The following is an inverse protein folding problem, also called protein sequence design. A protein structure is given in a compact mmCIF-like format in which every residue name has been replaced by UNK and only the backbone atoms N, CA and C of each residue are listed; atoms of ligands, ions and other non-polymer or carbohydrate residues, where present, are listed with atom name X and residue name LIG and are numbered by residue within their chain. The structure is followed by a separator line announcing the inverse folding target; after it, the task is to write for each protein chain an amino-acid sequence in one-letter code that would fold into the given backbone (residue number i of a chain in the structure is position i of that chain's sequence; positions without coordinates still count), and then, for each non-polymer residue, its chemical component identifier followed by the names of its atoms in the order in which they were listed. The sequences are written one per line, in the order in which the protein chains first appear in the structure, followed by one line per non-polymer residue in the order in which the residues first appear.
data_IF_525183429617
#
_entry.id   IF_525183429617
#
_cell.length_a   1.000
_cell.length_b   1.000
_cell.length_c   1.000
_cell.angle_alpha   90.00
_cell.angle_beta   90.00
_cell.angle_gamma   90.00
#
_symmetry.space_group_name_H-M   'P 1'
#
loop_
_entity.id
_entity.type
_entity.pdbx_description
1 polymer ?
#
# COMPACT_ATOMS: atom_id res chain seq x y z
N UNK A 1 66.10 7.56 21.06
CA UNK A 1 65.71 8.55 22.39
C UNK A 1 64.55 8.78 21.06
N UNK A 2 62.64 9.01 21.24
CA UNK A 2 62.05 9.24 20.61
C UNK A 2 61.76 11.07 20.89
N UNK A 3 62.32 11.71 20.15
CA UNK A 3 62.42 13.25 19.74
C UNK A 3 60.87 12.91 19.30
N UNK A 4 59.72 12.44 19.12
CA UNK A 4 58.37 13.56 19.08
C UNK A 4 58.64 14.90 19.19
N UNK A 5 58.73 15.60 17.94
CA UNK A 5 58.85 17.32 17.98
C UNK A 5 57.07 17.57 19.03
N UNK A 6 57.29 18.86 19.41
CA UNK A 6 55.71 19.13 19.78
C UNK A 6 54.91 19.77 18.69
N UNK A 7 55.73 19.64 17.59
CA UNK A 7 55.33 19.86 16.45
C UNK A 7 54.09 18.57 15.90
N UNK A 8 54.98 17.54 15.92
CA UNK A 8 53.91 16.45 15.38
C UNK A 8 52.95 15.80 16.74
N UNK A 9 53.15 16.37 18.20
CA UNK A 9 52.49 15.75 19.18
C UNK A 9 51.01 17.07 18.94
N UNK A 10 51.12 18.28 18.46
CA UNK A 10 49.96 19.01 18.45
C UNK A 10 49.26 18.69 16.88
N UNK A 11 49.87 18.17 16.44
CA UNK A 11 49.03 17.95 15.34
C UNK A 11 47.82 16.56 14.96
N UNK A 12 48.95 15.82 15.67
CA UNK A 12 47.77 14.45 16.78
C UNK A 12 46.52 15.41 17.14
N UNK A 13 47.36 15.50 18.20
CA UNK A 13 46.02 16.38 19.15
C UNK A 13 44.68 17.03 17.93
N UNK A 14 45.02 17.97 17.06
CA UNK A 14 44.38 18.66 16.40
C UNK A 14 43.34 17.55 15.12
N UNK A 15 44.51 16.44 14.87
CA UNK A 15 43.66 15.35 13.98
C UNK A 15 42.64 14.74 15.32
N UNK A 16 42.87 14.26 16.27
CA UNK A 16 41.82 13.86 17.11
C UNK A 16 40.09 14.65 17.42
N UNK A 17 40.76 15.87 17.58
CA UNK A 17 39.50 16.90 18.28
C UNK A 17 38.60 17.09 17.11
N UNK A 18 38.65 16.92 16.04
CA UNK A 18 37.77 16.96 14.69
C UNK A 18 36.99 15.72 14.70
N UNK A 19 37.42 14.69 15.05
CA UNK A 19 36.45 13.33 15.39
C UNK A 19 36.13 13.46 16.41
N UNK A 20 36.44 13.74 17.36
CA UNK A 20 35.85 14.16 18.82
C UNK A 20 34.39 14.87 18.65
N UNK A 21 34.65 16.01 17.72
CA UNK A 21 33.89 16.85 17.79
C UNK A 21 32.23 16.28 16.59
N UNK A 22 32.57 16.01 15.77
CA UNK A 22 31.94 15.70 14.71
C UNK A 22 30.89 14.16 15.24
N UNK A 23 31.55 13.24 16.48
CA UNK A 23 30.91 12.33 16.98
C UNK A 23 29.95 12.85 18.21
N UNK A 24 30.23 13.73 19.13
CA UNK A 24 29.58 14.56 20.03
C UNK A 24 28.11 15.08 19.30
N UNK A 25 28.40 16.01 17.88
CA UNK A 25 27.52 16.31 17.29
C UNK A 25 26.44 15.74 16.52
N UNK A 26 26.44 14.35 16.73
CA UNK A 26 25.98 13.05 16.23
C UNK A 26 24.79 12.66 17.00
N UNK A 27 25.32 12.10 18.38
CA UNK A 27 24.73 12.55 19.70
C UNK A 27 24.25 13.62 20.33
N UNK A 28 24.15 14.73 20.03
CA UNK A 28 23.44 16.14 20.39
C UNK A 28 21.99 15.94 19.66
N UNK A 29 22.85 15.37 17.73
CA UNK A 29 21.50 15.63 17.08
C UNK A 29 20.46 14.70 17.35
N UNK A 30 21.00 13.46 17.76
CA UNK A 30 20.00 12.21 18.00
C UNK A 30 18.93 12.35 19.25
N UNK A 31 19.88 13.21 20.31
CA UNK A 31 19.18 13.84 22.09
C UNK A 31 18.44 14.67 21.34
N UNK A 32 18.30 15.73 20.69
CA UNK A 32 17.83 16.79 20.24
C UNK A 32 16.03 16.18 19.66
N UNK A 33 16.57 15.50 18.46
CA UNK A 33 15.26 14.98 17.72
C UNK A 33 14.86 13.73 18.73
N UNK A 34 15.63 13.48 19.33
CA UNK A 34 14.58 12.40 20.38
C UNK A 34 13.50 13.45 21.21
N UNK A 35 14.25 14.03 21.76
CA UNK A 35 13.36 14.74 22.73
C UNK A 35 11.96 15.50 22.21
N UNK A 36 12.37 16.27 20.43
CA UNK A 36 11.43 16.98 19.57
C UNK A 36 10.59 15.82 19.65
N UNK A 37 10.71 14.47 19.62
CA UNK A 37 9.62 13.85 18.73
C UNK A 37 8.92 13.21 19.79
N UNK A 38 9.38 13.31 21.33
CA UNK A 38 8.74 12.85 22.44
C UNK A 38 7.76 14.27 22.87
N UNK A 39 8.11 15.54 22.36
CA UNK A 39 6.96 16.90 22.29
C UNK A 39 6.07 16.79 21.29
N UNK A 40 6.32 15.98 20.10
CA UNK A 40 5.58 16.09 19.13
C UNK A 40 3.90 14.60 19.32
N UNK A 41 5.05 13.54 19.87
CA UNK A 41 3.82 11.93 20.53
C UNK A 41 3.00 12.96 21.72
N UNK A 42 3.34 13.68 22.29
CA UNK A 42 2.57 14.02 23.37
C UNK A 42 1.73 15.08 22.57
N UNK A 43 1.63 15.66 21.57
CA UNK A 43 0.78 16.72 21.63
C UNK A 43 -0.30 16.39 20.21
N UNK A 44 0.29 14.67 19.54
CA UNK A 44 -0.79 13.83 18.80
C UNK A 44 -2.39 13.88 19.41
N UNK A 45 -3.07 14.01 19.14
CA UNK A 45 -4.34 14.26 19.02
C UNK A 45 -5.14 13.02 18.39
N UNK A 46 -5.87 11.88 19.47
CA UNK A 46 -6.17 10.84 18.82
C UNK A 46 -7.47 11.10 18.41
N UNK A 47 -7.59 10.13 17.08
CA UNK A 47 -8.75 11.03 16.18
C UNK A 47 -10.42 10.23 16.13
N UNK A 48 -10.09 9.08 17.55
CA UNK A 48 -11.26 8.13 18.19
C UNK A 48 -11.59 8.90 19.42
N UNK A 49 -10.89 9.21 20.57
CA UNK A 49 -11.33 9.91 21.82
C UNK A 49 -10.77 11.57 22.16
N UNK A 50 -10.23 11.47 20.76
CA UNK A 50 -9.78 12.91 21.13
C UNK A 50 -9.04 13.27 22.61
N UNK A 51 -8.30 12.23 22.75
CA UNK A 51 -7.36 12.49 23.91
C UNK A 51 -5.88 12.84 23.32
N UNK A 52 -4.80 13.42 24.12
CA UNK A 52 -3.80 14.01 23.75
C UNK A 52 -2.93 12.20 23.89
N UNK A 53 -1.45 12.04 23.40
CA UNK A 53 -0.67 11.30 23.47
C UNK A 53 -0.18 10.15 22.83
N UNK A 54 -1.58 9.67 21.69
CA UNK A 54 -1.73 8.62 20.67
C UNK A 54 -2.30 8.99 19.58
N UNK A 55 -2.21 8.05 18.50
CA UNK A 55 -2.70 8.08 17.54
C UNK A 55 -4.11 6.43 17.83
N UNK A 56 -5.09 6.75 17.05
CA UNK A 56 -6.23 5.84 17.00
C UNK A 56 -6.15 4.42 17.03
N UNK A 57 -4.69 4.02 16.37
CA UNK A 57 -3.92 3.03 16.77
C UNK A 57 -4.00 2.08 18.29
N UNK A 58 -3.56 3.20 18.63
CA UNK A 58 -3.12 3.02 20.03
C UNK A 58 -3.49 3.14 20.93
N UNK A 59 -5.38 4.12 20.60
CA UNK A 59 -6.16 3.86 21.79
C UNK A 59 -6.63 2.95 22.62
N UNK A 60 -6.21 3.72 23.79
CA UNK A 60 -6.64 2.50 24.97
C UNK A 60 -8.52 2.04 25.24
N UNK A 61 -9.09 3.22 25.10
CA UNK A 61 -10.48 2.47 24.46
C UNK A 61 -11.20 1.99 23.55
N UNK A 62 -9.93 1.14 22.91
CA UNK A 62 -10.05 0.37 21.52
C UNK A 62 -11.00 1.44 20.68
N UNK A 63 -10.61 0.81 18.63
CA UNK A 63 -11.30 1.62 18.05
C UNK A 63 -12.86 1.00 18.34
N UNK A 64 -13.62 2.89 18.83
CA UNK A 64 -15.07 2.20 19.29
C UNK A 64 -15.60 2.64 17.67
N UNK A 65 -15.01 3.30 16.55
CA UNK A 65 -15.44 3.26 15.47
C UNK A 65 -14.86 2.44 13.98
N UNK A 66 -16.09 1.52 14.08
CA UNK A 66 -15.90 0.59 12.93
C UNK A 66 -14.80 -0.61 12.86
N UNK A 67 -15.22 -1.81 13.09
CA UNK A 67 -14.91 -3.10 12.28
C UNK A 67 -14.98 -2.67 10.90
N UNK A 68 -14.50 -1.89 10.31
CA UNK A 68 -14.53 -1.71 9.02
C UNK A 68 -13.65 -2.89 8.59
N UNK A 69 -14.34 -3.68 7.97
CA UNK A 69 -14.20 -4.72 7.31
C UNK A 69 -13.16 -4.39 6.38
N UNK A 70 -11.78 -4.13 6.42
CA UNK A 70 -10.79 -4.34 5.49
C UNK A 70 -10.71 -5.56 4.71
N UNK A 71 -11.88 -5.60 3.83
CA UNK A 71 -12.37 -6.92 3.01
C UNK A 71 -11.35 -6.32 2.19
N UNK A 72 -9.84 -6.81 2.09
CA UNK A 72 -8.64 -6.62 1.42
C UNK A 72 -9.58 -6.84 -0.32
N UNK A 73 -9.67 -5.41 -1.23
CA UNK A 73 -10.53 -5.36 -2.19
C UNK A 73 -9.60 -6.40 -3.02
N UNK A 74 -10.29 -7.73 -3.25
CA UNK A 74 -9.56 -8.59 -4.28
C UNK A 74 -10.77 -8.29 -5.42
N UNK A 75 -9.30 -9.05 -6.34
CA UNK A 75 -9.96 -9.06 -7.80
C UNK A 75 -11.56 -9.57 -7.75
N UNK A 76 -12.45 -8.70 -8.19
CA UNK A 76 -13.87 -8.98 -8.84
C UNK A 76 -14.18 -10.18 -9.47
N UNK A 77 -14.87 -11.21 -9.22
CA UNK A 77 -15.17 -12.51 -10.59
C UNK A 77 -15.26 -11.79 -11.70
N UNK A 78 -15.51 -10.39 -12.49
CA UNK A 78 -16.01 -9.70 -13.51
C UNK A 78 -13.99 -10.12 -14.05
N UNK A 79 -12.81 -10.26 -13.46
CA UNK A 79 -11.64 -9.95 -14.10
C UNK A 79 -11.15 -8.65 -14.60
N UNK A 80 -12.05 -7.88 -14.35
CA UNK A 80 -11.82 -6.40 -15.02
C UNK A 80 -11.52 -5.52 -13.90
N UNK A 81 -11.53 -5.67 -12.35
CA UNK A 81 -11.03 -4.61 -11.94
C UNK A 81 -11.01 -5.54 -10.33
N UNK A 82 -10.40 -4.04 -9.39
CA UNK A 82 -10.29 -4.35 -8.19
C UNK A 82 -12.12 -3.93 -7.79
N UNK A 83 -13.21 -4.57 -7.06
CA UNK A 83 -14.35 -3.74 -6.77
C UNK A 83 -15.09 -5.08 -5.95
N UNK A 84 -15.72 -4.58 -4.77
CA UNK A 84 -16.88 -5.83 -4.48
C UNK A 84 -18.29 -6.06 -5.79
N UNK A 85 -18.10 -7.56 -5.35
CA UNK A 85 -19.25 -7.91 -6.45
C UNK A 85 -20.63 -7.17 -6.51
N UNK A 86 -21.14 -6.34 -5.62
CA UNK A 86 -21.91 -5.69 -5.32
C UNK A 86 -22.07 -4.14 -6.26
N UNK A 87 -20.47 -4.01 -6.46
CA UNK A 87 -20.73 -2.64 -7.38
C UNK A 87 -19.72 -2.85 -8.61
N UNK A 88 -20.02 -4.64 -9.31
CA UNK A 88 -19.83 -4.83 -10.12
C UNK A 88 -20.77 -4.46 -11.25
N UNK A 89 -20.42 -3.95 -12.71
CA UNK A 89 -21.44 -3.26 -13.61
C UNK A 89 -21.06 -3.88 -14.94
N UNK A 90 -20.00 -4.76 -14.99
CA UNK A 90 -19.90 -5.91 -15.90
C UNK A 90 -20.67 -6.78 -15.91
N UNK A 91 -21.23 -7.18 -16.99
CA UNK A 91 -22.11 -8.58 -17.33
C UNK A 91 -21.33 -9.94 -17.90
N UNK A 92 -19.93 -9.91 -18.23
CA UNK A 92 -19.00 -10.23 -18.86
C UNK A 92 -17.99 -10.19 -18.17
N UNK A 93 -17.34 -11.31 -17.86
CA UNK A 93 -15.81 -11.76 -17.41
C UNK A 93 -14.99 -11.36 -18.54
N UNK A 94 -13.81 -11.18 -18.39
CA UNK A 94 -12.39 -10.99 -19.08
C UNK A 94 -12.55 -11.51 -20.40
N UNK A 95 -13.22 -13.10 -20.85
CA UNK A 95 -13.17 -13.65 -21.71
C UNK A 95 -14.37 -13.48 -22.49
N UNK A 96 -15.54 -13.17 -22.12
CA UNK A 96 -16.59 -12.83 -22.90
C UNK A 96 -17.78 -13.65 -22.18
N UNK A 97 -17.81 -14.72 -20.96
CA UNK A 97 -18.55 -15.93 -20.24
C UNK A 97 -19.42 -15.17 -19.22
N UNK A 98 -21.11 -14.81 -19.29
CA UNK A 98 -21.80 -14.44 -18.88
C UNK A 98 -21.20 -14.58 -17.10
N UNK A 99 -21.91 -13.50 -16.20
CA UNK A 99 -21.50 -13.77 -14.58
C UNK A 99 -22.50 -14.72 -14.12
N UNK A 100 -22.40 -15.22 -13.23
CA UNK A 100 -22.98 -16.49 -12.68
C UNK A 100 -24.40 -15.65 -12.11
N UNK A 101 -24.40 -14.41 -11.57
CA UNK A 101 -25.53 -13.85 -10.65
C UNK A 101 -26.47 -13.50 -11.69
N UNK A 102 -26.33 -14.11 -13.13
CA UNK A 102 -27.21 -13.54 -14.32
C UNK A 102 -27.98 -14.32 -14.78
N UNK A 103 -27.53 -16.04 -14.00
CA UNK A 103 -28.21 -17.03 -14.72
C UNK A 103 -30.08 -17.05 -15.07
N UNK A 104 -30.50 -16.27 -14.45
CA UNK A 104 -31.92 -15.89 -14.64
C UNK A 104 -32.75 -14.77 -14.88
N UNK A 105 -31.58 -14.07 -16.01
CA UNK A 105 -32.32 -13.11 -17.00
C UNK A 105 -32.89 -13.89 -18.22
N UNK A 106 -34.12 -14.10 -18.43
CA UNK A 106 -35.11 -14.25 -19.33
C UNK A 106 -33.81 -14.12 -20.63
N UNK A 107 -33.61 -15.26 -21.53
CA UNK A 107 -33.12 -15.28 -22.93
C UNK A 107 -34.14 -15.26 -23.46
N UNK A 108 -33.73 -14.05 -24.14
CA UNK A 108 -34.71 -13.14 -24.91
C UNK A 108 -33.53 -12.58 -26.05
N UNK A 109 -33.35 -13.63 -26.80
CA UNK A 109 -32.64 -13.41 -27.93
C UNK A 109 -33.64 -13.80 -29.33
N UNK A 110 -33.92 -12.10 -29.62
CA UNK A 110 -34.33 -11.62 -31.38
C UNK A 110 -32.98 -11.00 -31.30
N UNK A 111 -32.47 -11.92 -32.59
CA UNK A 111 -32.25 -11.11 -34.01
C UNK A 111 -31.02 -10.05 -34.04
N UNK A 112 -30.10 -10.19 -34.62
CA UNK A 112 -29.66 -10.70 -36.45
C UNK A 112 -27.86 -10.09 -36.13
N UNK A 113 -27.41 -11.57 -36.94
CA UNK A 113 -26.45 -10.78 -37.88
C UNK A 113 -25.36 -12.18 -38.35
N UNK A 114 -25.69 -13.02 -39.94
CA UNK A 114 -25.15 -13.68 -40.29
C UNK A 114 -23.80 -13.16 -41.17
N UNK A 115 -22.68 -14.13 -40.82
CA UNK A 115 -21.34 -14.21 -41.08
C UNK A 115 -21.38 -15.47 -41.68
N UNK A 116 -21.34 -14.94 -43.35
CA UNK A 116 -21.06 -16.46 -44.63
C UNK A 116 -19.68 -16.60 -44.30
N UNK A 117 -19.56 -18.20 -44.74
CA UNK A 117 -18.76 -18.81 -45.28
C UNK A 117 -18.66 -20.19 -44.80
N UNK A 118 -18.77 -21.48 -45.31
CA UNK A 118 -18.52 -21.98 -46.31
C UNK A 118 -19.22 -23.08 -47.20
N UNK A 119 -19.00 -23.26 -48.38
CA UNK A 119 -19.35 -24.47 -49.29
C UNK A 119 -18.74 -25.48 -49.19
N UNK A 120 -19.72 -26.72 -48.79
CA UNK A 120 -19.08 -28.03 -49.25
C UNK A 120 -20.64 -28.66 -49.61
N UNK A 121 -20.47 -28.53 -50.84
CA UNK A 121 -22.18 -29.89 -51.39
C UNK A 121 -21.89 -31.30 -51.25
N UNK A 122 -22.33 -31.75 -50.33
CA UNK A 122 -22.75 -33.37 -50.68
C UNK A 122 -22.55 -34.06 -51.92
N UNK A 123 -21.54 -35.14 -51.83
CA UNK A 123 -21.40 -35.99 -52.48
C UNK A 123 -22.57 -36.84 -52.63
N UNK A 124 -22.82 -37.71 -53.64
CA UNK A 124 -23.55 -38.75 -54.11
C UNK A 124 -25.16 -38.81 -54.76
N UNK A 125 -25.38 -40.05 -55.24
CA UNK A 125 -24.81 -40.46 -56.99
C UNK A 125 -26.03 -40.95 -57.36
N UNK A 126 -25.43 -41.59 -58.54
CA UNK A 126 -26.48 -42.46 -59.93
C UNK A 126 -25.89 -41.75 -61.13
#
# INVERSE_FOLDING_TARGET
ICNLTDAELSDHIKACTNIVLEQFKAELIVTVIAQQLQVIRAAIKCFECRELGHIRKQCPKGPKGQKGNKKSIKPCHCQKGFHWSNQCQSKYDKHGNLLPQQENLKVCVESSAPQSNETTLNQTPI
#
